data_IF_685761651769
#
_entry.id   IF_685761651769
#
_cell.length_a   1.000
_cell.length_b   1.000
_cell.length_c   1.000
_cell.angle_alpha   90.00
_cell.angle_beta   90.00
_cell.angle_gamma   90.00
#
_symmetry.space_group_name_H-M   'P 1'
#
loop_
_entity.id
_entity.type
_entity.pdbx_description
1 polymer ?
#
# COMPACT_ATOMS: atom_id res chain seq x y z
N UNK A 1 -16.87 11.02 -18.53
CA UNK A 1 -15.64 9.58 -18.02
C UNK A 1 -15.47 10.16 -17.21
N UNK A 2 -15.61 9.79 -15.70
CA UNK A 2 -14.67 10.10 -14.50
C UNK A 2 -13.26 10.10 -14.75
N UNK A 3 -12.56 11.34 -14.14
CA UNK A 3 -11.57 11.25 -14.40
C UNK A 3 -10.98 10.04 -13.82
N UNK A 4 -9.83 9.64 -14.86
CA UNK A 4 -8.73 8.33 -13.89
C UNK A 4 -8.50 9.32 -12.98
N UNK A 5 -8.41 8.52 -11.63
CA UNK A 5 -7.74 9.26 -10.26
C UNK A 5 -6.48 9.17 -10.10
N UNK A 6 -5.70 10.32 -10.54
CA UNK A 6 -4.54 10.64 -10.41
C UNK A 6 -3.83 10.26 -8.87
N UNK A 7 -3.26 8.83 -8.80
CA UNK A 7 -2.80 9.39 -7.53
C UNK A 7 -2.08 9.94 -7.27
N UNK A 8 -2.29 10.22 -5.66
CA UNK A 8 -1.31 11.26 -5.01
C UNK A 8 -0.24 10.77 -4.63
N UNK A 9 0.14 9.85 -4.76
CA UNK A 9 1.49 9.01 -4.16
C UNK A 9 1.79 8.20 -4.85
N UNK A 10 1.89 8.19 -6.38
CA UNK A 10 1.99 6.91 -7.07
C UNK A 10 2.43 6.13 -6.55
N UNK A 11 3.73 6.07 -6.27
CA UNK A 11 5.23 5.24 -5.81
C UNK A 11 5.10 3.95 -5.10
N UNK A 12 4.19 4.29 -4.14
CA UNK A 12 3.60 3.37 -2.98
C UNK A 12 2.22 2.93 -3.31
N UNK A 13 1.48 4.14 -3.32
CA UNK A 13 -0.11 3.82 -3.71
C UNK A 13 -0.71 2.83 -4.93
N UNK A 14 0.12 2.72 -6.41
CA UNK A 14 -0.30 2.11 -7.31
C UNK A 14 -0.31 0.51 -6.97
N UNK A 15 1.11 0.44 -6.26
CA UNK A 15 1.88 -0.91 -5.86
C UNK A 15 0.06 -1.65 -4.63
N UNK A 16 -0.09 -0.89 -3.43
CA UNK A 16 -1.04 -1.14 -2.89
C UNK A 16 -2.26 -1.44 -3.71
N UNK A 17 -2.86 -0.01 -4.31
CA UNK A 17 -4.27 -0.82 -4.91
C UNK A 17 -3.60 -1.96 -6.13
N UNK A 18 -3.32 -1.95 -6.42
CA UNK A 18 -3.04 -3.40 -7.50
C UNK A 18 -2.89 -4.69 -6.64
N UNK A 19 -2.81 -4.50 -5.21
CA UNK A 19 -2.75 -5.66 -4.24
C UNK A 19 -4.70 -5.89 -3.63
N UNK A 20 -5.14 -4.52 -3.81
CA UNK A 20 -6.29 -4.03 -2.76
C UNK A 20 -7.45 -5.05 -3.99
N UNK A 21 -6.95 -4.93 -5.65
CA UNK A 21 -7.89 -5.75 -6.74
C UNK A 21 -7.52 -6.74 -7.00
N UNK A 22 -6.51 -7.86 -6.08
CA UNK A 22 -6.07 -8.70 -6.92
C UNK A 22 -6.95 -10.06 -6.29
N UNK A 23 -7.37 -10.88 -7.23
CA UNK A 23 -8.35 -11.60 -6.77
C UNK A 23 -8.12 -13.71 -6.56
N UNK A 24 -6.68 -13.46 -7.08
CA UNK A 24 -5.55 -14.60 -6.87
C UNK A 24 -5.32 -14.71 -5.29
N UNK A 25 -5.43 -15.67 -4.64
CA UNK A 25 -4.99 -15.48 -3.38
C UNK A 25 -3.43 -15.59 -3.09
N UNK A 26 -2.97 -16.49 -4.22
CA UNK A 26 -1.03 -16.58 -4.05
C UNK A 26 -0.95 -15.31 -4.47
N UNK A 27 -1.41 -14.59 -6.00
CA UNK A 27 -0.57 -13.51 -6.39
C UNK A 27 -1.00 -12.31 -5.38
N UNK A 28 -2.36 -12.77 -4.64
CA UNK A 28 -2.67 -11.59 -3.59
C UNK A 28 -1.61 -11.16 -2.42
N UNK A 29 -0.85 -12.15 -2.23
CA UNK A 29 0.39 -12.54 -0.88
C UNK A 29 1.59 -12.17 -1.77
N UNK A 30 1.87 -12.33 -2.82
CA UNK A 30 2.94 -11.82 -3.98
C UNK A 30 2.88 -9.75 -3.99
N UNK A 31 1.42 -9.52 -4.47
CA UNK A 31 1.13 -7.95 -4.15
C UNK A 31 1.37 -7.80 -3.56
N UNK A 32 0.75 -8.15 -2.21
CA UNK A 32 0.98 -6.97 -0.79
C UNK A 32 2.55 -7.00 0.11
N UNK A 33 3.37 -8.39 -1.01
CA UNK A 33 4.42 -7.83 -0.50
C UNK A 33 5.45 -6.96 -1.34
N UNK A 34 5.51 -6.72 -2.38
CA UNK A 34 5.13 -5.59 -3.42
C UNK A 34 5.01 -4.67 -2.81
N UNK A 35 3.71 -4.16 -2.06
CA UNK A 35 3.20 -3.03 -1.62
C UNK A 35 4.06 -2.37 -0.14
N UNK A 36 4.21 -3.43 0.49
CA UNK A 36 4.89 -2.87 1.72
C UNK A 36 6.26 -2.76 1.37
N UNK A 37 6.94 -3.39 0.59
CA UNK A 37 8.32 -3.07 0.18
C UNK A 37 8.46 -1.52 -0.48
N UNK A 38 7.45 -0.98 -1.49
CA UNK A 38 6.83 0.06 -1.80
C UNK A 38 7.12 1.50 -0.70
N UNK A 39 5.96 0.86 0.13
CA UNK A 39 5.62 2.11 1.60
C UNK A 39 6.56 1.84 2.04
N UNK A 40 7.41 0.61 2.92
CA UNK A 40 9.24 0.97 3.83
C UNK A 40 9.81 1.92 2.90
N UNK A 41 10.07 1.91 1.71
CA UNK A 41 11.19 2.87 1.16
C UNK A 41 10.59 4.20 0.76
N UNK A 42 9.17 4.43 1.01
CA UNK A 42 8.94 5.71 0.85
C UNK A 42 8.79 6.26 2.17
N UNK A 43 8.58 5.38 3.35
CA UNK A 43 8.54 5.68 4.75
C UNK A 43 10.31 5.96 5.26
N UNK A 44 11.22 5.54 4.78
CA UNK A 44 12.51 6.11 4.41
C UNK A 44 12.84 7.48 3.90
N UNK A 45 12.50 7.72 2.78
CA UNK A 45 12.42 9.03 2.36
C UNK A 45 11.64 9.98 2.89
N UNK A 46 10.47 9.46 3.99
CA UNK A 46 9.47 10.45 4.28
C UNK A 46 10.32 10.70 5.58
N UNK A 47 11.51 10.23 6.26
CA UNK A 47 11.75 10.20 7.73
C UNK A 47 12.90 11.46 7.40
N UNK A 48 13.06 12.01 6.19
CA UNK A 48 14.04 13.35 6.41
C UNK A 48 13.02 14.70 6.16
N UNK A 49 12.13 14.63 6.10
CA UNK A 49 10.73 15.42 5.30
C UNK A 49 10.14 15.81 6.50
N UNK A 50 10.09 17.25 7.00
CA UNK A 50 9.57 17.86 8.30
C UNK A 50 7.99 17.59 7.86
N UNK A 51 7.46 17.46 6.59
CA UNK A 51 6.01 18.11 5.94
C UNK A 51 5.40 16.88 5.07
N UNK A 52 4.90 16.21 5.96
CA UNK A 52 4.25 14.54 5.04
C UNK A 52 3.62 14.46 5.59
N UNK A 53 2.62 14.65 6.70
CA UNK A 53 1.43 14.25 7.71
C UNK A 53 0.77 13.52 7.04
N UNK A 54 0.33 14.35 6.34
CA UNK A 54 -1.26 13.66 5.30
C UNK A 54 -0.83 12.09 4.55
N UNK A 55 0.47 12.18 3.89
CA UNK A 55 1.19 10.89 3.39
C UNK A 55 1.57 9.89 4.28
N UNK A 56 1.88 10.20 5.35
CA UNK A 56 2.30 9.60 6.39
C UNK A 56 0.85 8.88 7.05
N UNK A 57 0.43 9.86 7.26
CA UNK A 57 -1.44 9.01 7.70
C UNK A 57 -1.94 7.76 6.73
N UNK A 58 -1.68 8.21 5.82
CA UNK A 58 -2.03 7.22 4.43
C UNK A 58 -1.31 5.97 4.19
N UNK A 59 -0.42 6.08 4.45
CA UNK A 59 1.15 4.93 4.98
C UNK A 59 0.23 4.36 5.91
N UNK A 60 -0.10 5.08 6.69
CA UNK A 60 0.17 4.02 8.44
C UNK A 60 -1.79 3.06 8.13
N UNK A 61 -2.71 4.10 7.68
CA UNK A 61 -4.00 3.12 7.04
C UNK A 61 -3.73 2.13 5.80
N UNK A 62 -2.70 2.25 5.17
CA UNK A 62 -2.28 1.07 4.15
C UNK A 62 -1.44 -0.18 4.86
N UNK A 63 -1.05 0.24 5.93
CA UNK A 63 -0.04 -0.92 6.39
C UNK A 63 -1.17 -2.12 7.76
N UNK A 64 -1.72 -0.77 8.09
CA UNK A 64 -3.05 -1.78 9.13
C UNK A 64 -3.70 -2.23 8.45
N UNK A 65 -4.39 -2.09 7.08
CA UNK A 65 -4.88 -3.20 5.97
C UNK A 65 -4.47 -4.29 5.32
N UNK A 66 -2.86 -4.07 5.29
CA UNK A 66 -1.79 -5.13 4.30
C UNK A 66 -2.08 -6.25 5.76
N UNK A 67 -2.00 -5.58 6.48
CA UNK A 67 -1.73 -6.61 8.22
C UNK A 67 -3.24 -7.78 8.68
N UNK A 68 -4.48 -6.91 8.20
CA UNK A 68 -5.46 -7.48 8.18
C UNK A 68 -5.68 -8.44 6.98
N UNK A 69 -5.68 -8.15 5.76
CA UNK A 69 -5.63 -8.90 4.71
C UNK A 69 -4.88 -10.00 5.04
N UNK A 70 -3.54 -9.94 5.32
CA UNK A 70 -2.56 -10.99 5.12
C UNK A 70 -2.84 -12.16 6.30
N UNK A 71 -3.70 -11.83 7.56
CA UNK A 71 -3.89 -12.52 8.39
C UNK A 71 -5.57 -13.82 8.12
N UNK A 72 -6.12 -12.84 7.06
CA UNK A 72 -7.87 -13.72 6.87
C UNK A 72 -7.22 -14.52 6.05
N UNK A 73 -6.15 -14.29 5.09
CA UNK A 73 -5.48 -15.16 3.64
C UNK A 73 -4.41 -16.35 4.22
N UNK A 74 -3.91 -16.17 5.78
CA UNK A 74 -3.12 -17.28 6.07
C UNK A 74 -4.07 -18.39 6.92
N UNK A 75 -4.90 -17.83 6.84
CA UNK A 75 -6.10 -18.83 8.39
C UNK A 75 -6.47 -19.76 7.37
N UNK A 76 -6.31 -20.70 7.53
CA UNK A 76 -6.92 -22.08 6.62
C UNK A 76 -8.60 -22.42 7.37
#
# INVERSE_FOLDING_TARGET
MEPREVLRYPDWQKPYQDALIEVDEKKLLERLSVAEAAISKRLQALAAGADHHAERQAIHDALAFIRVLKRDTVSP
#
